data_IF_657317347847
#
_entry.id   IF_657317347847
#
_cell.length_a   1.000
_cell.length_b   1.000
_cell.length_c   1.000
_cell.angle_alpha   90.00
_cell.angle_beta   90.00
_cell.angle_gamma   90.00
#
_symmetry.space_group_name_H-M   'P 1'
#
loop_
_entity.id
_entity.type
_entity.pdbx_description
1 polymer ?
#
# COMPACT_ATOMS: atom_id res chain seq x y z
N UNK A 1 13.61 -11.27 0.99
CA UNK A 1 12.20 -10.96 0.39
C UNK A 1 11.81 -9.26 0.21
N UNK A 2 11.74 -9.35 -0.54
CA UNK A 2 11.43 -7.89 -0.99
C UNK A 2 9.84 -7.42 0.25
N UNK A 3 10.22 -6.30 0.73
CA UNK A 3 9.65 -5.44 1.11
C UNK A 3 9.26 -4.19 0.61
N UNK A 4 7.93 -3.74 0.27
CA UNK A 4 7.34 -2.68 -0.33
C UNK A 4 7.01 -1.52 1.16
N UNK A 5 7.66 -0.60 0.85
CA UNK A 5 7.37 1.03 1.76
C UNK A 5 6.09 1.38 1.25
N UNK A 6 5.49 1.43 2.65
CA UNK A 6 3.95 2.00 2.44
C UNK A 6 3.36 2.82 3.75
N UNK A 7 3.36 3.57 3.67
CA UNK A 7 1.98 4.31 4.88
C UNK A 7 2.04 3.76 6.40
N UNK A 8 2.15 3.78 7.21
CA UNK A 8 1.86 2.74 8.28
C UNK A 8 0.28 2.81 8.60
N UNK A 9 0.11 3.72 8.16
CA UNK A 9 -1.97 4.25 8.09
C UNK A 9 -2.18 3.28 6.91
N UNK A 10 -2.16 2.85 5.75
CA UNK A 10 -2.37 2.49 4.71
C UNK A 10 -1.95 1.06 4.95
N UNK A 11 -0.91 0.28 5.16
CA UNK A 11 -0.28 -0.70 5.86
C UNK A 11 -1.80 -1.52 6.87
N UNK A 12 -1.76 -0.55 7.98
CA UNK A 12 -3.06 -0.99 9.17
C UNK A 12 -4.51 -0.87 8.34
N UNK A 13 -5.13 -0.05 7.00
CA UNK A 13 -6.26 -0.15 6.58
C UNK A 13 -6.33 -1.47 5.52
N UNK A 14 -4.88 -1.69 5.03
CA UNK A 14 -4.65 -3.49 4.59
C UNK A 14 -4.98 -4.15 5.23
N UNK A 15 -3.96 -4.32 6.33
CA UNK A 15 -4.44 -4.93 7.56
C UNK A 15 -5.83 -5.39 8.18
N UNK A 16 -6.85 -3.89 8.04
CA UNK A 16 -8.38 -4.41 8.24
C UNK A 16 -9.42 -4.94 7.11
N UNK A 17 -8.46 -5.23 6.31
CA UNK A 17 -9.49 -5.16 5.22
C UNK A 17 -10.21 -4.15 4.21
N UNK A 18 -10.12 -2.91 4.85
CA UNK A 18 -10.74 -1.81 4.40
C UNK A 18 -9.86 -1.34 3.10
N UNK A 19 -8.71 -1.77 3.09
CA UNK A 19 -8.11 -1.27 1.50
C UNK A 19 -7.51 -2.49 0.84
N UNK A 20 -7.77 -2.67 0.06
CA UNK A 20 -7.39 -3.78 -1.00
C UNK A 20 -6.37 -3.46 -2.48
N UNK A 21 -6.42 -2.21 -2.63
CA UNK A 21 -6.12 -1.48 -3.87
C UNK A 21 -5.10 -0.50 -3.35
N UNK A 22 -4.03 -0.65 -4.16
CA UNK A 22 -2.81 0.09 -3.75
C UNK A 22 -2.68 0.87 -5.36
N UNK A 23 -2.67 2.88 -4.42
CA UNK A 23 -2.68 3.00 -5.85
C UNK A 23 -1.49 3.98 -5.98
N UNK A 24 -0.06 3.46 -7.08
CA UNK A 24 1.42 3.92 -6.94
C UNK A 24 1.43 4.49 -7.90
N UNK A 25 1.89 5.68 -8.15
CA UNK A 25 2.81 6.70 -8.67
C UNK A 25 4.01 6.79 -8.68
N UNK A 26 4.85 6.86 -9.71
CA UNK A 26 6.65 6.01 -9.49
C UNK A 26 7.06 7.57 -8.88
N UNK A 27 8.23 7.30 -7.97
CA UNK A 27 8.73 8.08 -7.21
C UNK A 27 9.76 9.10 -7.93
N UNK A 28 10.52 9.61 -7.13
CA UNK A 28 11.41 11.04 -8.25
C UNK A 28 12.24 9.72 -8.99
N UNK A 29 12.79 9.18 -8.05
CA UNK A 29 13.89 7.56 -9.04
C UNK A 29 12.99 6.96 -10.07
N UNK A 30 11.82 7.25 -9.89
CA UNK A 30 10.95 6.15 -10.60
C UNK A 30 10.52 6.50 -11.56
N UNK A 31 10.67 7.94 -12.01
CA UNK A 31 10.42 8.86 -12.89
C UNK A 31 9.99 8.55 -14.63
N UNK A 32 11.25 8.15 -14.56
CA UNK A 32 11.32 7.95 -16.31
C UNK A 32 10.39 6.63 -16.67
N UNK A 33 10.38 5.81 -15.88
CA UNK A 33 9.22 4.65 -16.16
C UNK A 33 8.24 4.42 -15.82
N UNK A 34 7.67 5.17 -14.59
CA UNK A 34 6.44 4.87 -13.96
C UNK A 34 6.82 3.59 -12.35
N UNK A 35 6.04 3.69 -11.80
CA UNK A 35 6.38 2.73 -10.35
C UNK A 35 6.54 1.53 -11.17
N UNK A 36 7.26 0.65 -10.55
CA UNK A 36 7.84 -0.75 -11.08
C UNK A 36 7.19 -1.97 -9.77
N UNK A 37 6.81 -3.31 -9.99
CA UNK A 37 6.41 -3.98 -9.37
C UNK A 37 7.65 -5.14 -9.34
N UNK A 38 8.64 -5.13 -8.05
CA UNK A 38 9.57 -6.08 -7.79
C UNK A 38 9.42 -7.04 -7.78
N UNK A 39 8.30 -7.59 -7.10
CA UNK A 39 7.81 -9.07 -6.43
C UNK A 39 6.06 -8.83 -6.28
N UNK A 40 5.65 -10.14 -6.88
CA UNK A 40 4.28 -10.77 -6.90
C UNK A 40 4.09 -11.02 -5.15
N UNK A 41 5.31 -11.27 -4.35
CA UNK A 41 4.93 -11.37 -2.84
C UNK A 41 5.62 -10.82 -1.71
N UNK A 42 5.32 -9.70 -1.27
CA UNK A 42 6.03 -8.96 -0.28
C UNK A 42 6.22 -8.55 1.39
N UNK A 43 6.55 -8.68 1.60
CA UNK A 43 6.18 -7.74 3.14
C UNK A 43 5.63 -6.34 2.97
N UNK A 44 5.15 -5.78 4.26
CA UNK A 44 4.61 -4.17 3.83
C UNK A 44 5.73 -3.82 4.91
N UNK A 45 6.30 -2.79 4.73
CA UNK A 45 7.14 -2.23 5.44
C UNK A 45 5.96 -0.68 5.80
N UNK A 46 5.98 -0.69 6.90
CA UNK A 46 5.47 0.18 7.44
C UNK A 46 6.21 1.76 7.25
N UNK A 47 5.92 3.14 6.75
CA UNK A 47 6.23 4.19 7.02
C UNK A 47 5.63 5.20 7.70
N UNK A 48 6.48 5.92 8.67
CA UNK A 48 5.69 6.59 10.03
C UNK A 48 5.92 8.46 8.60
N UNK A 49 6.42 8.72 7.97
CA UNK A 49 6.76 9.63 7.75
C UNK A 49 5.76 10.42 6.95
N UNK A 50 5.81 11.64 6.86
CA UNK A 50 4.66 12.51 6.04
C UNK A 50 3.38 12.10 5.70
N UNK A 51 2.42 11.04 6.76
CA UNK A 51 1.70 10.85 7.06
C UNK A 51 0.52 12.45 7.65
N UNK A 52 -0.51 12.35 7.02
CA UNK A 52 -1.61 13.73 7.42
C UNK A 52 -3.24 12.82 6.76
N UNK A 53 -4.20 13.82 7.92
CA UNK A 53 -5.06 13.77 8.12
C UNK A 53 -5.50 14.44 6.29
N UNK A 54 -5.44 15.39 5.63
CA UNK A 54 -5.77 15.67 4.48
C UNK A 54 -5.60 14.94 3.60
N UNK A 55 -4.49 14.10 3.53
CA UNK A 55 -4.26 12.80 2.47
C UNK A 55 -5.57 11.60 2.53
N UNK A 56 -5.91 11.65 3.76
CA UNK A 56 -7.06 10.33 3.80
C UNK A 56 -8.18 10.57 4.21
N UNK A 57 -9.29 9.64 3.42
CA UNK A 57 -10.47 9.84 4.51
C UNK A 57 -11.13 10.09 5.56
N UNK A 58 -12.20 11.06 5.65
CA UNK A 58 -12.19 11.25 7.40
C UNK A 58 -12.10 10.46 8.22
N UNK A 59 -12.89 9.17 7.45
CA UNK A 59 -13.28 8.04 8.72
C UNK A 59 -11.94 7.08 9.01
N UNK A 60 -10.97 7.48 8.29
CA UNK A 60 -9.76 6.86 8.29
C UNK A 60 -8.52 7.65 9.44
N UNK A 61 -9.14 8.99 9.48
CA UNK A 61 -7.73 9.56 10.40
C UNK A 61 -7.71 9.18 11.74
N UNK A 62 -8.85 8.32 12.27
CA UNK A 62 -8.54 7.72 13.01
C UNK A 62 -7.42 6.39 13.37
N UNK A 63 -7.03 5.83 12.19
CA UNK A 63 -5.90 4.72 11.87
C UNK A 63 -4.49 5.99 12.06
N UNK A 64 -4.75 7.27 11.76
CA UNK A 64 -3.19 7.78 11.37
C UNK A 64 -3.04 8.35 12.71
N UNK A 65 -4.05 8.21 13.95
CA UNK A 65 -3.78 8.17 15.74
C UNK A 65 -3.30 6.97 15.73
N UNK A 66 -3.90 6.11 15.76
CA UNK A 66 -3.48 4.48 16.02
C UNK A 66 -1.89 4.38 15.58
N UNK A 67 -1.52 4.67 14.39
CA UNK A 67 0.01 4.29 13.99
C UNK A 67 0.77 5.31 14.56
N UNK A 68 0.25 6.54 15.07
CA UNK A 68 1.25 7.45 15.26
C UNK A 68 1.69 7.22 16.89
N UNK A 69 0.58 6.85 17.61
CA UNK A 69 0.70 6.34 19.15
C UNK A 69 1.52 5.28 19.35
N UNK A 70 1.07 4.14 18.37
CA UNK A 70 2.14 3.04 18.18
C UNK A 70 3.43 2.79 17.58
N UNK A 71 4.16 3.60 17.58
CA UNK A 71 4.98 3.75 16.53
C UNK A 71 6.11 3.12 16.91
N UNK A 72 6.66 2.01 16.50
CA UNK A 72 8.00 1.54 16.85
C UNK A 72 8.92 2.53 17.73
N UNK A 73 9.57 1.84 18.93
CA UNK A 73 10.73 2.55 19.37
C UNK A 73 11.49 2.72 18.14
N UNK A 74 12.76 3.66 18.53
CA UNK A 74 13.82 4.46 17.77
C UNK A 74 14.60 3.19 17.16
N UNK A 75 15.15 3.18 16.03
CA UNK A 75 16.11 2.23 15.54
C UNK A 75 15.45 0.93 14.93
N UNK A 76 13.81 0.55 15.47
CA UNK A 76 13.21 -0.80 14.93
C UNK A 76 11.92 -0.39 13.96
N UNK A 77 11.72 -1.12 12.93
CA UNK A 77 10.73 -1.59 12.56
C UNK A 77 9.72 -2.67 12.75
N UNK A 78 8.71 -2.50 12.63
CA UNK A 78 7.81 -3.57 12.79
C UNK A 78 6.74 -4.42 11.55
N UNK A 79 7.87 -5.41 11.40
CA UNK A 79 6.31 -6.16 9.95
C UNK A 79 5.53 -7.20 10.53
N UNK A 80 4.13 -7.14 9.91
CA UNK A 80 3.07 -7.86 10.82
C UNK A 80 2.26 -7.87 9.29
N UNK A 81 2.55 -7.53 7.86
CA UNK A 81 2.07 -8.31 6.83
C UNK A 81 2.64 -8.58 5.75
N UNK A 82 2.28 -9.38 4.85
CA UNK A 82 2.58 -10.17 3.52
C UNK A 82 1.48 -9.05 2.65
N UNK A 83 1.90 -8.95 2.06
CA UNK A 83 0.78 -8.63 0.41
C UNK A 83 1.12 -9.71 -0.63
N UNK A 84 0.32 -10.31 -1.67
CA UNK A 84 0.46 -11.06 -2.41
C UNK A 84 -0.63 -10.56 -3.61
N UNK A 85 0.15 -10.14 -4.77
CA UNK A 85 -0.51 -9.29 -5.91
C UNK A 85 -1.69 -10.37 -7.13
N UNK A 86 -2.46 -10.03 -6.78
CA UNK A 86 -3.47 -10.88 -7.23
C UNK A 86 -3.80 -10.27 -8.93
N UNK A 87 -3.60 -8.76 -9.13
CA UNK A 87 -3.86 -8.40 -10.33
C UNK A 87 -3.79 -7.00 -10.41
N UNK A 88 -2.83 -6.32 -11.37
CA UNK A 88 -1.92 -5.34 -11.76
C UNK A 88 -2.34 -4.55 -12.97
N UNK A 89 -2.92 -2.78 -12.88
CA UNK A 89 -3.26 -2.06 -14.21
C UNK A 89 -2.29 -1.01 -14.28
N UNK A 90 -2.44 -0.54 -15.45
CA UNK A 90 -1.77 0.96 -15.67
C UNK A 90 -3.39 1.52 -15.91
N UNK A 91 -3.42 2.55 -15.21
CA UNK A 91 -5.02 3.63 -15.25
C UNK A 91 -4.36 5.00 -15.46
N UNK A 92 -5.20 5.59 -16.53
CA UNK A 92 -4.99 6.65 -16.69
C UNK A 92 -6.17 7.61 -17.10
N UNK A 93 -7.21 6.45 -16.58
CA UNK A 93 -8.55 8.03 -16.35
C UNK A 93 -8.76 8.00 -15.07
N UNK A 94 -9.17 9.20 -15.40
CA UNK A 94 -9.52 9.80 -13.49
C UNK A 94 -11.53 9.01 -12.99
N UNK A 95 -11.79 8.58 -14.12
CA UNK A 95 -12.97 8.12 -13.96
C UNK A 95 -13.06 6.86 -13.05
N UNK A 96 -12.10 5.98 -13.59
CA UNK A 96 -11.87 4.47 -13.18
C UNK A 96 -10.87 4.52 -11.49
N UNK A 97 -10.42 5.85 -11.56
CA UNK A 97 -9.65 6.12 -10.16
C UNK A 97 -10.65 6.61 -9.51
N UNK A 98 -11.34 7.35 -9.31
CA UNK A 98 -12.57 7.74 -8.67
C UNK A 98 -13.84 6.59 -8.08
N UNK A 99 -13.83 5.90 -9.52
CA UNK A 99 -14.65 4.13 -8.91
C UNK A 99 -13.86 3.43 -8.31
N UNK A 100 -12.23 3.27 -8.51
CA UNK A 100 -11.91 2.86 -7.36
C UNK A 100 -11.45 2.93 -5.98
N UNK A 101 -12.40 4.56 -5.31
CA UNK A 101 -12.41 4.82 -4.29
C UNK A 101 -12.71 4.16 -2.91
N UNK A 102 -13.74 3.14 -2.87
CA UNK A 102 -13.98 1.71 -2.13
C UNK A 102 -13.16 0.90 -1.68
N UNK A 103 -12.10 0.96 -2.62
CA UNK A 103 -11.00 0.12 -2.27
C UNK A 103 -9.92 0.47 -1.93
N UNK A 104 -9.85 1.78 -1.29
CA UNK A 104 -8.58 2.30 -0.35
C UNK A 104 -9.09 3.84 0.40
N UNK A 105 -7.86 4.22 1.33
CA UNK A 105 -8.80 4.99 2.03
C UNK A 105 -8.18 6.50 1.91
N UNK A 106 -7.57 6.79 0.53
CA UNK A 106 -6.77 8.28 0.02
C UNK A 106 -7.93 9.26 -0.08
N UNK A 107 -7.68 10.46 0.31
CA UNK A 107 -8.92 11.70 -0.02
C UNK A 107 -9.04 11.49 -1.28
N UNK A 108 -10.21 12.51 -1.82
CA UNK A 108 -9.85 12.68 -3.55
C UNK A 108 -9.38 13.67 -3.69
N UNK A 109 -9.03 14.37 -2.96
CA UNK A 109 -7.87 15.46 -3.09
C UNK A 109 -6.33 15.17 -3.60
N UNK A 110 -6.13 14.20 -2.40
CA UNK A 110 -4.88 13.21 -2.76
C UNK A 110 -5.21 12.87 -4.17
N UNK A 111 -5.65 11.96 -4.26
CA UNK A 111 -5.56 11.41 -5.64
C UNK A 111 -5.77 12.09 -6.50
N UNK A 112 -6.39 13.29 -6.61
CA UNK A 112 -6.73 14.17 -8.02
C UNK A 112 -5.23 15.01 -7.96
N UNK A 113 -4.39 15.20 -7.44
CA UNK A 113 -3.01 15.71 -6.89
C UNK A 113 -1.87 14.65 -7.24
N UNK A 114 -2.28 13.28 -6.96
CA UNK A 114 -1.12 12.25 -7.45
C UNK A 114 -1.35 12.09 -8.98
N UNK A 115 -2.59 11.89 -9.26
CA UNK A 115 -2.70 11.68 -10.51
C UNK A 115 -2.35 13.16 -11.83
N UNK A 116 -2.37 14.44 -11.17
CA UNK A 116 -1.66 15.57 -11.66
C UNK A 116 -0.15 15.57 -11.66
N UNK A 117 0.00 14.98 -11.20
CA UNK A 117 1.62 14.91 -10.66
C UNK A 117 2.28 13.69 -11.62
N UNK A 118 2.92 14.32 -12.74
CA UNK A 118 3.49 13.08 -13.69
C UNK A 118 2.30 12.82 -14.67
N UNK A 119 1.28 13.96 -15.36
CA UNK A 119 -0.05 13.26 -15.96
C UNK A 119 0.43 12.18 -17.07
N UNK A 120 1.86 12.21 -17.72
CA UNK A 120 2.09 11.67 -18.57
C UNK A 120 1.83 9.95 -18.40
N UNK A 121 2.27 9.76 -17.24
CA UNK A 121 2.61 8.71 -16.39
C UNK A 121 1.03 7.92 -16.12
N UNK A 122 1.34 6.40 -16.29
CA UNK A 122 -0.20 5.90 -15.49
C UNK A 122 -0.15 5.82 -14.16
N UNK A 123 -0.94 6.21 -13.43
CA UNK A 123 -1.06 5.46 -12.20
C UNK A 123 -1.35 3.99 -11.48
N UNK A 124 -0.61 3.33 -11.32
CA UNK A 124 -0.77 1.75 -10.97
C UNK A 124 -1.47 1.53 -10.40
N UNK A 125 -2.54 0.58 -10.53
CA UNK A 125 -3.31 0.00 -9.71
C UNK A 125 -3.26 -1.29 -9.38
N UNK A 126 -2.99 -1.53 -7.82
CA UNK A 126 -2.75 -2.92 -7.94
C UNK A 126 -3.08 -3.34 -6.62
N UNK A 127 -4.39 -4.59 -6.77
CA UNK A 127 -5.16 -5.05 -5.94
C UNK A 127 -4.31 -6.22 -5.22
N UNK A 128 -4.60 -6.84 -4.21
CA UNK A 128 -3.30 -7.16 -2.80
C UNK A 128 -4.53 -7.92 -2.40
N UNK A 129 -4.02 -9.19 -1.97
CA UNK A 129 -4.10 -10.13 -0.96
C UNK A 129 -3.53 -10.12 0.02
N UNK A 130 -3.88 -9.63 1.40
CA UNK A 130 -3.04 -9.74 2.35
C UNK A 130 -2.86 -10.27 3.36
N UNK A 131 -1.91 -11.24 4.25
CA UNK A 131 -2.14 -11.93 5.08
C UNK A 131 -1.09 -11.17 6.33
N UNK A 132 -2.06 -11.50 7.54
CA UNK A 132 -1.40 -11.11 9.09
C UNK A 132 0.12 -12.09 9.71
N UNK A 133 0.63 -11.46 10.14
CA UNK A 133 1.85 -12.63 9.95
C UNK A 133 2.60 -12.16 11.38
N UNK A 134 3.04 -12.85 12.38
CA UNK A 134 3.45 -12.77 13.32
C UNK A 134 4.78 -11.58 13.07
N UNK A 135 4.36 -10.56 14.47
CA UNK A 135 5.02 -9.35 14.53
C UNK A 135 6.80 -10.19 14.24
N UNK A 136 7.24 -9.41 13.45
CA UNK A 136 8.94 -9.52 13.37
C UNK A 136 9.57 -8.10 13.59
N UNK A 137 10.69 -7.86 14.40
CA UNK A 137 11.07 -6.59 14.72
C UNK A 137 12.36 -6.41 13.78
N UNK A 138 12.87 -5.44 13.00
CA UNK A 138 13.42 -5.29 11.86
C UNK A 138 14.18 -4.19 12.22
N UNK A 139 15.84 -3.94 12.44
CA UNK A 139 16.88 -3.05 12.68
C UNK A 139 16.17 -2.29 11.80
N UNK A 140 16.12 -0.85 11.94
CA UNK A 140 16.20 0.10 11.17
C UNK A 140 17.74 0.14 10.85
N UNK A 141 18.45 -0.13 9.51
CA UNK A 141 19.58 0.30 8.99
C UNK A 141 19.75 1.21 7.79
N UNK A 142 20.62 1.83 7.71
CA UNK A 142 20.65 3.31 6.96
C UNK A 142 20.62 2.91 5.61
N UNK A 143 20.83 1.39 4.84
CA UNK A 143 20.23 1.34 3.76
C UNK A 143 18.63 1.36 3.58
N UNK A 144 17.70 1.13 4.67
CA UNK A 144 16.58 1.65 4.23
C UNK A 144 15.96 2.98 4.22
N UNK A 145 16.51 3.93 4.60
CA UNK A 145 16.12 5.14 4.00
C UNK A 145 16.71 5.76 2.50
N UNK A 146 15.78 6.84 2.49
CA UNK A 146 15.45 7.48 1.00
C UNK A 146 14.16 6.93 0.65
N UNK A 147 14.25 7.36 -0.70
CA UNK A 147 13.03 7.09 -2.12
C UNK A 147 12.84 5.99 -2.38
N UNK A 148 13.50 5.29 -1.73
CA UNK A 148 13.30 3.83 -2.48
C UNK A 148 11.88 2.86 -2.17
N UNK A 149 11.06 2.42 -3.02
CA UNK A 149 9.94 2.01 -2.82
C UNK A 149 10.08 0.67 -2.02
N UNK A 150 11.38 0.25 -2.83
CA UNK A 150 11.59 -1.45 -2.16
C UNK A 150 12.48 -1.58 -1.33
N UNK A 151 12.81 -2.65 -0.55
CA UNK A 151 14.27 -2.94 0.08
C UNK A 151 14.27 -5.14 0.31
N UNK A 152 15.41 -5.26 0.52
CA UNK A 152 15.65 -6.97 0.77
C UNK A 152 15.02 -7.13 2.47
N UNK A 153 14.71 -7.72 2.90
CA UNK A 153 14.16 -7.86 4.51
C UNK A 153 14.27 -9.62 4.60
N UNK A 154 15.31 -9.89 5.55
CA UNK A 154 14.95 -11.28 6.07
C UNK A 154 14.08 -11.37 6.79
N UNK A 155 12.78 -11.57 6.65
CA UNK A 155 11.74 -12.04 7.15
C UNK A 155 11.13 -13.53 6.84
N UNK A 156 10.26 -13.87 7.87
CA UNK A 156 9.76 -14.98 7.15
C UNK A 156 8.49 -14.90 6.69
N UNK A 157 8.47 -15.85 5.65
CA UNK A 157 7.43 -15.69 4.69
C UNK A 157 6.35 -16.91 4.52
N UNK A 158 6.50 -17.30 5.79
CA UNK A 158 5.40 -18.34 6.47
C UNK A 158 4.00 -17.66 6.11
N UNK A 159 3.03 -18.79 5.77
CA UNK A 159 1.28 -18.17 5.09
C UNK A 159 1.22 -17.50 6.57
N UNK A 160 0.58 -16.30 6.72
CA UNK A 160 -0.34 -15.50 7.90
C UNK A 160 -1.94 -15.54 7.44
N UNK A 161 -2.76 -15.91 8.36
CA UNK A 161 -4.42 -15.38 8.25
C UNK A 161 -4.40 -14.60 7.31
N UNK A 162 -4.90 -14.70 6.35
CA UNK A 162 -5.77 -14.37 5.10
C UNK A 162 -6.53 -13.17 5.77
N UNK A 163 -6.51 -11.81 5.83
CA UNK A 163 -7.54 -10.41 6.32
C UNK A 163 -8.95 -10.70 5.52
N UNK A 164 -9.20 -10.95 4.75
CA UNK A 164 -10.08 -11.25 4.37
C UNK A 164 -10.87 -12.79 3.88
N UNK A 165 -12.06 -12.94 3.99
CA UNK A 165 -12.60 -14.78 3.60
C UNK A 165 -12.05 -14.82 2.11
N UNK A 166 -12.01 -15.95 1.57
CA UNK A 166 -12.04 -15.98 0.02
C UNK A 166 -12.98 -15.21 -0.69
N UNK A 167 -14.24 -15.65 -0.12
CA UNK A 167 -15.58 -15.14 -0.44
C UNK A 167 -15.71 -13.16 -0.96
N UNK A 168 -15.42 -12.64 0.37
CA UNK A 168 -15.24 -11.49 0.22
C UNK A 168 -13.81 -10.62 -1.14
N UNK A 169 -12.71 -11.66 -0.79
CA UNK A 169 -11.48 -11.44 -1.83
C UNK A 169 -11.71 -11.20 -3.46
N UNK A 170 -12.75 -12.68 -3.51
CA UNK A 170 -13.37 -12.68 -5.06
C UNK A 170 -14.26 -11.73 -5.01
N UNK A 171 -15.23 -11.27 -4.34
CA UNK A 171 -16.05 -10.50 -4.86
C UNK A 171 -15.32 -9.05 -4.91
N UNK A 172 -14.45 -8.58 -4.45
CA UNK A 172 -13.62 -7.58 -4.25
C UNK A 172 -13.09 -7.31 -5.60
N UNK A 173 -12.57 -8.90 -5.95
CA UNK A 173 -11.41 -8.70 -7.61
C UNK A 173 -12.23 -8.47 -8.30
N UNK A 174 -13.52 -9.00 -8.40
CA UNK A 174 -14.87 -9.11 -9.59
C UNK A 174 -15.03 -7.80 -9.60
N UNK A 175 -15.31 -6.48 -9.07
CA UNK A 175 -15.50 -5.52 -8.76
C UNK A 175 -14.04 -4.69 -9.65
N UNK A 176 -13.38 -5.09 -8.85
CA UNK A 176 -11.57 -4.13 -9.32
C UNK A 176 -12.18 -3.88 -10.91
N UNK A 177 -11.89 -5.52 -11.35
CA UNK A 177 -11.79 -5.75 -12.77
C UNK A 177 -13.14 -5.43 -13.83
N UNK A 178 -14.13 -4.74 -12.90
CA UNK A 178 -15.21 -4.46 -13.87
C UNK A 178 -14.98 -2.88 -13.91
N UNK A 179 -14.45 -1.93 -12.74
CA UNK A 179 -14.00 -0.96 -13.05
C UNK A 179 -12.51 -0.75 -14.18
N UNK A 180 -12.00 -1.40 -13.80
CA UNK A 180 -10.24 -1.37 -14.80
C UNK A 180 -10.66 -1.95 -16.04
N UNK A 181 -11.26 -2.80 -16.63
CA UNK A 181 -12.01 -3.16 -17.57
C UNK A 181 -12.44 -2.17 -18.45
#
# INVERSE_FOLDING_TARGET
MKALKEWATVVQALENGNQTVLLRKGGILEADSGFKLESEKFALFPTYEHQDNASLKSQYHGYLADVRENKPNEGVNRITSIAEVLEEHDVVSMEKIEKLSPYHIWSDSYIVERMNWMPEKPMKAIFLKVYKVPATEIPLLSEYHGCKSWIELNVNSEPGKTVLSEAELQQKLSEFRRIIN
#
